data_IF_139288981724
#
_entry.id   IF_139288981724
#
_cell.length_a   1.000
_cell.length_b   1.000
_cell.length_c   1.000
_cell.angle_alpha   90.00
_cell.angle_beta   90.00
_cell.angle_gamma   90.00
#
_symmetry.space_group_name_H-M   'P 1'
#
loop_
_entity.id
_entity.type
_entity.pdbx_description
1 polymer ?
#
# COMPACT_ATOMS: atom_id res chain seq x y z
N UNK A 1 10.78 -12.32 26.05
CA UNK A 1 12.10 -11.79 25.50
C UNK A 1 12.76 -11.84 24.34
N UNK A 2 12.96 -10.50 23.42
CA UNK A 2 13.81 -10.90 22.00
C UNK A 2 14.88 -11.99 21.82
N UNK A 3 15.14 -12.89 21.20
CA UNK A 3 16.46 -13.66 21.48
C UNK A 3 17.53 -12.86 20.63
N UNK A 4 17.65 -11.16 20.79
CA UNK A 4 19.12 -11.01 20.16
C UNK A 4 19.72 -10.47 21.26
N UNK A 5 21.20 -9.51 21.44
CA UNK A 5 22.03 -9.13 21.91
C UNK A 5 22.46 -7.92 21.74
N UNK A 6 22.61 -6.68 22.52
CA UNK A 6 22.82 -5.75 22.32
C UNK A 6 24.36 -5.86 21.93
N UNK A 7 24.92 -5.13 20.93
CA UNK A 7 26.35 -4.76 20.70
C UNK A 7 26.91 -3.53 21.41
N UNK A 8 27.57 -3.65 23.12
CA UNK A 8 28.15 -1.79 23.14
C UNK A 8 29.10 -1.65 21.75
N UNK A 9 28.79 -0.31 21.12
CA UNK A 9 29.68 -0.56 20.33
C UNK A 9 30.48 0.82 20.85
N UNK A 10 32.14 0.58 20.84
CA UNK A 10 33.08 1.39 21.80
C UNK A 10 32.92 2.70 21.08
N UNK A 11 33.18 3.90 21.57
CA UNK A 11 32.87 5.53 21.35
C UNK A 11 34.04 5.23 20.37
N UNK A 12 33.74 5.72 19.00
CA UNK A 12 34.62 6.09 17.97
C UNK A 12 33.81 5.76 16.57
N UNK A 13 33.19 4.91 16.41
CA UNK A 13 32.67 4.30 14.93
C UNK A 13 31.48 5.28 14.53
N UNK A 14 31.32 5.74 13.32
CA UNK A 14 30.20 6.07 12.48
C UNK A 14 28.75 5.33 12.62
N UNK A 15 27.88 5.92 13.60
CA UNK A 15 26.71 5.43 14.09
C UNK A 15 26.38 5.28 12.26
N UNK A 16 25.48 4.14 12.28
CA UNK A 16 24.90 3.84 10.83
C UNK A 16 23.53 4.69 10.73
N UNK A 17 23.02 5.44 9.89
CA UNK A 17 21.73 5.73 9.74
C UNK A 17 20.78 5.26 9.13
N UNK A 18 19.61 5.62 9.25
CA UNK A 18 18.73 4.55 8.77
C UNK A 18 18.67 4.58 7.03
N UNK A 19 19.39 5.74 6.40
CA UNK A 19 19.40 6.04 4.98
C UNK A 19 19.89 4.93 4.48
N UNK A 20 21.18 4.18 5.53
CA UNK A 20 22.13 3.60 4.90
C UNK A 20 21.42 2.02 4.85
N UNK A 21 21.01 1.81 6.35
CA UNK A 21 19.93 0.66 6.52
C UNK A 21 18.83 0.76 5.48
N UNK A 22 18.23 1.72 4.69
CA UNK A 22 17.37 1.42 3.66
C UNK A 22 17.73 1.32 2.18
N UNK A 23 19.45 1.72 1.79
CA UNK A 23 19.95 1.56 0.51
C UNK A 23 19.81 -0.17 0.58
N UNK A 24 20.55 -0.80 1.66
CA UNK A 24 20.81 -1.98 2.23
C UNK A 24 19.55 -2.51 1.70
N UNK A 25 18.54 -2.53 1.97
CA UNK A 25 17.43 -3.34 2.85
C UNK A 25 16.33 -3.66 1.21
N UNK A 26 15.89 -2.26 0.65
CA UNK A 26 14.87 -2.18 -0.42
C UNK A 26 15.28 -2.81 -1.38
N UNK A 27 16.02 -3.65 -2.10
CA UNK A 27 15.79 -4.78 -3.03
C UNK A 27 15.55 -5.95 -2.54
N UNK A 28 16.02 -6.10 -1.38
CA UNK A 28 15.49 -7.73 -0.80
C UNK A 28 17.37 -7.75 -0.80
N UNK A 29 17.71 -8.96 -0.62
CA UNK A 29 19.19 -9.52 -0.16
C UNK A 29 19.42 -9.74 -2.02
N UNK A 30 20.65 -9.36 -1.98
CA UNK A 30 21.14 -9.33 -3.35
C UNK A 30 22.13 -11.08 -3.90
N UNK A 31 22.24 -11.83 -2.75
CA UNK A 31 22.70 -13.07 -2.25
C UNK A 31 21.32 -13.73 -2.32
N UNK A 32 21.53 -15.30 -2.45
CA UNK A 32 19.82 -15.92 -1.96
C UNK A 32 20.56 -16.23 -0.28
N UNK A 33 19.52 -15.88 0.33
CA UNK A 33 19.68 -16.34 1.55
C UNK A 33 18.39 -17.30 2.52
N UNK A 34 18.75 -18.40 3.03
CA UNK A 34 18.11 -19.16 3.79
C UNK A 34 18.13 -19.63 5.36
N UNK A 35 16.98 -20.06 6.11
CA UNK A 35 16.65 -19.58 7.31
C UNK A 35 15.65 -20.86 7.43
N UNK A 36 15.50 -20.81 9.37
CA UNK A 36 14.34 -21.20 10.25
C UNK A 36 13.78 -20.02 10.70
N UNK A 37 12.91 -19.42 10.17
CA UNK A 37 12.00 -18.40 10.46
C UNK A 37 10.60 -18.60 11.60
N UNK A 38 10.71 -18.23 12.83
CA UNK A 38 9.96 -18.81 14.00
C UNK A 38 8.71 -17.65 14.24
N UNK A 39 7.91 -17.71 14.18
CA UNK A 39 6.51 -16.44 14.60
C UNK A 39 6.55 -16.80 16.01
N UNK A 40 6.52 -16.14 16.48
CA UNK A 40 5.93 -16.18 18.50
C UNK A 40 4.79 -14.74 18.72
N UNK A 41 3.68 -15.03 19.13
CA UNK A 41 2.64 -14.38 19.85
C UNK A 41 2.09 -14.91 21.44
N UNK A 42 2.21 -13.85 21.92
CA UNK A 42 2.39 -13.77 23.86
C UNK A 42 1.04 -13.43 24.14
N UNK A 43 -0.02 -13.57 23.83
CA UNK A 43 -1.71 -13.69 23.76
C UNK A 43 -1.98 -14.62 23.13
N UNK A 44 -3.32 -14.59 23.72
CA UNK A 44 -4.36 -15.79 23.40
C UNK A 44 -5.38 -14.95 22.55
N UNK A 45 -5.21 -13.55 22.72
CA UNK A 45 -6.58 -12.81 22.08
C UNK A 45 -6.39 -13.17 20.54
N UNK A 46 -7.76 -13.15 19.66
CA UNK A 46 -8.08 -13.32 18.70
C UNK A 46 -7.58 -12.12 17.23
N UNK A 47 -6.78 -12.52 16.60
CA UNK A 47 -6.32 -11.24 15.51
C UNK A 47 -7.89 -11.48 14.86
N UNK A 48 -8.54 -10.30 14.71
CA UNK A 48 -9.55 -10.08 13.38
C UNK A 48 -8.60 -9.13 11.90
N UNK A 49 -9.16 -10.11 10.89
CA UNK A 49 -8.47 -9.38 9.70
C UNK A 49 -9.59 -8.97 8.79
N UNK A 50 -9.62 -8.20 8.16
CA UNK A 50 -10.60 -7.93 7.08
C UNK A 50 -9.64 -7.49 5.99
N UNK A 51 -9.74 -8.70 5.21
CA UNK A 51 -9.24 -8.02 3.56
C UNK A 51 -10.57 -8.46 2.58
N UNK A 52 -10.56 -7.22 1.58
CA UNK A 52 -11.28 -7.06 0.36
C UNK A 52 -10.78 -7.79 -1.06
N UNK A 53 -11.92 -8.87 -1.29
CA UNK A 53 -11.16 -9.83 -2.46
C UNK A 53 -11.92 -9.38 -3.58
N UNK A 54 -11.63 -9.32 -4.47
CA UNK A 54 -13.06 -8.99 -6.04
C UNK A 54 -13.74 -10.30 -6.31
N UNK A 55 -13.55 -11.70 -5.14
CA UNK A 55 -14.63 -12.86 -5.06
C UNK A 55 -13.88 -13.93 -5.36
N UNK A 56 -12.60 -13.93 -6.00
CA UNK A 56 -11.60 -15.32 -5.92
C UNK A 56 -11.37 -15.21 -3.74
N UNK A 57 -11.25 -16.46 -3.88
CA UNK A 57 -10.48 -17.10 -2.31
C UNK A 57 -9.18 -16.23 -2.33
N UNK A 58 -8.54 -15.37 -0.95
CA UNK A 58 -7.67 -14.70 -1.21
C UNK A 58 -6.46 -15.53 -0.74
N UNK A 59 -5.03 -15.28 -1.06
CA UNK A 59 -4.24 -16.16 -0.39
C UNK A 59 -4.24 -15.63 0.90
N UNK A 60 -4.24 -16.03 1.77
CA UNK A 60 -3.85 -15.04 3.42
C UNK A 60 -2.59 -15.98 3.67
N UNK A 61 -1.68 -15.74 3.68
CA UNK A 61 -0.25 -16.30 4.17
C UNK A 61 -0.16 -15.79 5.80
N UNK A 62 -0.32 -16.66 6.68
CA UNK A 62 0.27 -17.50 8.27
C UNK A 62 0.93 -17.75 8.35
N UNK A 63 2.47 -17.46 9.37
CA UNK A 63 3.46 -18.08 9.65
C UNK A 63 2.99 -19.16 10.77
N UNK A 64 2.96 -20.50 10.30
CA UNK A 64 2.74 -21.53 11.46
C UNK A 64 3.79 -21.78 12.72
N UNK A 65 2.89 -21.20 13.83
CA UNK A 65 4.02 -21.21 15.16
C UNK A 65 4.89 -22.39 15.30
N UNK A 66 5.10 -23.48 14.35
CA UNK A 66 5.96 -24.38 14.39
C UNK A 66 7.12 -24.01 13.26
N UNK A 67 7.01 -22.89 13.33
CA UNK A 67 8.44 -22.27 11.79
C UNK A 67 7.58 -23.02 10.32
N UNK A 68 8.87 -22.18 9.65
CA UNK A 68 9.35 -22.46 8.33
C UNK A 68 10.40 -22.18 8.06
N UNK A 69 11.09 -22.81 6.78
CA UNK A 69 11.92 -22.55 6.18
C UNK A 69 11.56 -21.35 5.28
N UNK A 70 12.56 -20.67 5.23
CA UNK A 70 12.10 -19.12 4.31
C UNK A 70 13.80 -18.85 3.66
N UNK A 71 13.01 -18.93 2.17
CA UNK A 71 14.56 -18.69 1.08
C UNK A 71 13.93 -17.29 0.73
N UNK A 72 15.08 -16.69 0.68
CA UNK A 72 14.91 -15.15 0.05
C UNK A 72 16.20 -14.44 -1.34
N UNK A 73 15.41 -14.48 -2.20
CA UNK A 73 16.53 -13.63 -3.28
C UNK A 73 15.65 -12.13 -4.08
N UNK A 74 16.52 -11.11 -3.84
CA UNK A 74 15.30 -9.94 -3.87
C UNK A 74 13.93 -9.77 -3.50
N UNK A 75 13.47 -9.57 -4.37
CA UNK A 75 12.06 -10.02 -4.08
C UNK A 75 11.14 -11.18 -3.94
N UNK A 76 11.95 -12.41 -4.40
CA UNK A 76 11.84 -13.76 -4.47
C UNK A 76 11.69 -13.96 -3.21
N UNK A 77 11.05 -15.26 -2.98
CA UNK A 77 10.66 -16.15 -2.14
C UNK A 77 10.43 -17.52 -2.17
N UNK A 78 10.68 -18.20 -1.21
CA UNK A 78 10.08 -19.60 -0.62
C UNK A 78 10.04 -19.70 0.40
N UNK A 79 8.67 -20.64 0.47
CA UNK A 79 8.22 -20.69 2.00
C UNK A 79 8.03 -22.38 2.09
N UNK A 80 8.52 -23.16 2.64
CA UNK A 80 8.37 -24.61 2.89
C UNK A 80 8.35 -24.96 4.34
N UNK A 81 7.14 -25.31 4.71
CA UNK A 81 7.36 -26.26 6.33
C UNK A 81 8.00 -26.70 7.14
N UNK A 82 8.84 -27.21 8.18
CA UNK A 82 10.17 -27.73 8.76
C UNK A 82 9.90 -28.86 8.13
N UNK A 83 9.11 -30.04 7.62
CA UNK A 83 9.16 -31.63 6.87
C UNK A 83 8.96 -31.12 5.55
N UNK A 84 9.64 -30.18 5.08
CA UNK A 84 9.75 -30.06 3.53
C UNK A 84 8.91 -29.79 2.38
N UNK A 85 7.31 -29.64 3.15
CA UNK A 85 6.15 -29.18 2.04
C UNK A 85 6.25 -27.70 1.49
N UNK A 86 6.16 -27.58 0.14
CA UNK A 86 6.35 -26.56 0.16
C UNK A 86 4.83 -25.82 0.26
N UNK A 87 4.98 -24.62 0.61
CA UNK A 87 3.49 -23.88 1.06
C UNK A 87 3.08 -22.68 -0.03
N UNK A 88 4.22 -21.98 -0.20
CA UNK A 88 4.26 -20.98 -1.10
C UNK A 88 5.40 -20.13 -1.17
N UNK A 89 5.23 -19.69 -2.54
CA UNK A 89 6.44 -19.12 -3.48
C UNK A 89 5.95 -18.10 -4.11
N UNK A 90 7.27 -17.38 -4.23
CA UNK A 90 7.23 -15.89 -5.32
C UNK A 90 8.29 -15.58 -6.10
N UNK A 91 8.57 -15.27 -7.31
CA UNK A 91 9.30 -14.84 -8.60
C UNK A 91 9.40 -13.24 -8.74
N UNK A 92 8.60 -12.82 -7.53
CA UNK A 92 8.85 -10.97 -7.38
C UNK A 92 7.50 -10.64 -7.75
N UNK A 93 7.00 -11.18 -9.01
CA UNK A 93 5.59 -10.34 -9.33
C UNK A 93 4.31 -11.66 -9.26
N UNK A 94 4.56 -12.67 -9.19
CA UNK A 94 3.64 -13.89 -8.84
C UNK A 94 4.14 -14.68 -7.66
N UNK A 95 2.71 -14.94 -7.39
CA UNK A 95 2.68 -15.83 -5.83
C UNK A 95 2.10 -17.24 -6.52
N UNK A 96 2.35 -18.31 -5.98
CA UNK A 96 1.40 -19.42 -5.87
C UNK A 96 1.63 -19.88 -4.65
N UNK A 97 0.43 -20.38 -4.33
CA UNK A 97 0.52 -21.53 -3.01
C UNK A 97 -0.37 -22.35 -3.15
N UNK A 98 0.44 -23.36 -2.51
CA UNK A 98 0.28 -24.69 -2.51
C UNK A 98 -0.13 -25.76 -1.70
N UNK A 99 -0.97 -24.76 -0.38
CA UNK A 99 -1.59 -25.00 1.06
C UNK A 99 -2.64 -26.29 0.35
N UNK A 100 -3.53 -26.31 -0.25
CA UNK A 100 -4.81 -26.71 -0.91
C UNK A 100 -4.30 -27.68 -1.80
N UNK A 101 -3.56 -27.39 -2.95
CA UNK A 101 -2.96 -28.26 -4.23
C UNK A 101 -1.39 -28.45 -4.59
N UNK A 102 -1.10 -29.13 -3.67
CA UNK A 102 0.34 -29.11 -4.27
C UNK A 102 0.86 -29.48 -5.77
N UNK A 103 -0.04 -29.73 -6.38
CA UNK A 103 0.12 -29.99 -8.12
C UNK A 103 -0.23 -29.06 -8.50
N UNK A 104 -1.40 -28.04 -8.35
CA UNK A 104 -2.11 -27.28 -9.18
C UNK A 104 -2.47 -26.60 -8.22
N UNK A 105 -1.27 -25.55 -7.68
CA UNK A 105 -0.99 -24.38 -6.43
C UNK A 105 -2.27 -23.26 -7.81
N UNK A 106 -2.66 -22.41 -6.38
CA UNK A 106 -3.18 -21.17 -6.47
C UNK A 106 -2.17 -20.21 -7.12
N UNK A 107 -2.53 -19.94 -8.48
CA UNK A 107 -1.69 -18.16 -8.79
C UNK A 107 -2.57 -16.60 -8.83
N UNK A 108 -1.92 -16.09 -8.24
CA UNK A 108 -2.35 -14.83 -8.21
C UNK A 108 -1.00 -13.96 -7.93
N UNK A 109 -1.01 -12.50 -8.11
CA UNK A 109 -0.05 -11.43 -8.04
C UNK A 109 0.69 -11.49 -6.78
N UNK A 110 1.32 -11.45 -6.73
CA UNK A 110 2.25 -11.46 -5.28
C UNK A 110 1.77 -10.62 -4.43
N UNK A 111 1.55 -8.78 -4.72
CA UNK A 111 1.04 -8.15 -4.33
C UNK A 111 -0.32 -7.79 -3.74
N UNK A 112 -0.68 -9.15 -4.30
CA UNK A 112 -2.28 -9.37 -3.59
C UNK A 112 -2.21 -11.00 -2.91
N UNK A 113 -0.81 -11.46 -2.21
CA UNK A 113 -1.12 -12.10 -1.32
C UNK A 113 -1.06 -10.86 -0.18
N UNK A 114 -2.24 -11.71 0.59
CA UNK A 114 -2.42 -10.91 2.07
C UNK A 114 -1.56 -11.79 3.20
N UNK A 115 -0.74 -10.65 3.92
CA UNK A 115 0.12 -11.32 5.03
C UNK A 115 -0.78 -11.37 6.40
N UNK A 116 -1.08 -12.09 7.26
CA UNK A 116 -1.93 -12.48 8.64
C UNK A 116 -0.53 -12.92 10.07
N UNK A 117 -0.87 -11.93 10.42
CA UNK A 117 0.35 -11.80 11.72
C UNK A 117 1.54 -11.29 11.32
N UNK A 118 2.90 -11.20 12.31
CA UNK A 118 4.12 -10.75 12.02
C UNK A 118 5.18 -11.38 11.13
N UNK A 119 5.80 -10.77 10.86
CA UNK A 119 6.93 -10.89 9.87
C UNK A 119 6.81 -10.85 8.05
N UNK A 120 6.06 -10.01 7.96
CA UNK A 120 5.58 -9.29 7.18
C UNK A 120 6.88 -9.27 6.09
N UNK A 121 7.86 -8.16 7.35
CA UNK A 121 8.85 -7.81 6.31
C UNK A 121 10.07 -8.63 5.87
N UNK A 122 9.86 -9.62 6.78
CA UNK A 122 10.93 -10.92 6.34
C UNK A 122 10.60 -11.52 5.42
N UNK A 123 9.32 -11.50 4.86
CA UNK A 123 8.69 -12.34 3.55
C UNK A 123 9.07 -11.67 2.19
N UNK A 124 8.40 -10.60 2.59
CA UNK A 124 8.31 -9.20 1.18
C UNK A 124 8.80 -7.92 1.67
N UNK A 125 10.12 -8.34 0.49
CA UNK A 125 10.73 -7.36 0.70
C UNK A 125 10.20 -6.07 0.09
N UNK A 126 10.32 -4.93 0.46
CA UNK A 126 9.54 -3.29 -0.22
C UNK A 126 10.22 -2.58 -1.00
N UNK A 127 9.47 -2.54 -2.06
CA UNK A 127 10.32 -1.71 -2.61
C UNK A 127 10.44 0.44 -2.15
N UNK A 128 11.53 0.85 -2.75
CA UNK A 128 11.95 2.23 -1.99
C UNK A 128 11.05 3.34 -2.05
N UNK A 129 9.94 2.86 -2.86
CA UNK A 129 8.70 4.26 -2.45
C UNK A 129 7.76 3.60 -1.19
N UNK A 130 7.98 2.56 -0.63
CA UNK A 130 7.38 2.30 -0.09
C UNK A 130 8.17 2.90 1.79
N UNK A 131 9.10 3.13 1.90
CA UNK A 131 10.02 3.67 2.78
C UNK A 131 10.21 5.34 2.58
N UNK A 132 9.52 5.56 1.15
CA UNK A 132 9.45 7.05 1.27
C UNK A 132 8.47 7.94 1.57
N UNK A 133 7.06 7.10 1.81
CA UNK A 133 5.99 7.72 2.37
C UNK A 133 5.64 7.68 4.01
N UNK A 134 4.39 9.12 3.59
CA UNK A 134 4.41 9.34 5.08
C UNK A 134 3.55 8.45 6.13
N UNK A 135 3.71 7.21 6.16
CA UNK A 135 2.99 6.49 7.59
C UNK A 135 3.52 5.32 8.63
N UNK A 136 4.31 4.80 7.80
CA UNK A 136 5.08 3.57 7.82
C UNK A 136 6.23 2.99 8.08
N UNK A 137 7.07 4.02 7.61
CA UNK A 137 8.53 3.67 7.53
C UNK A 137 9.27 5.23 8.35
N UNK A 138 8.76 5.34 9.07
CA UNK A 138 9.39 6.95 9.66
C UNK A 138 10.27 6.38 10.82
N UNK A 139 11.65 5.65 11.42
CA UNK A 139 12.00 5.91 12.40
C UNK A 139 11.98 6.79 13.78
N UNK A 140 11.24 6.11 14.58
CA UNK A 140 11.14 6.87 16.04
C UNK A 140 12.54 6.72 16.84
N UNK A 141 13.72 6.28 16.43
CA UNK A 141 15.05 6.06 17.40
C UNK A 141 15.84 6.05 16.15
N UNK A 142 17.42 6.00 17.00
CA UNK A 142 18.12 5.95 16.27
C UNK A 142 18.42 4.03 15.75
N UNK A 143 19.12 3.78 14.70
CA UNK A 143 19.66 2.41 14.55
C UNK A 143 20.91 2.13 15.13
N UNK A 144 20.41 0.77 16.12
CA UNK A 144 21.13 0.09 16.68
C UNK A 144 21.97 -0.93 16.07
N UNK A 145 22.72 -1.09 17.24
CA UNK A 145 23.73 -2.95 16.09
C UNK A 145 23.27 -3.70 17.55
N UNK A 146 22.90 -4.64 16.68
CA UNK A 146 22.52 -6.19 17.13
C UNK A 146 23.25 -7.47 16.68
N UNK A 147 23.27 -8.52 17.28
CA UNK A 147 23.31 -9.73 16.83
C UNK A 147 21.93 -10.49 16.50
N UNK A 148 21.82 -10.80 15.47
CA UNK A 148 20.66 -12.02 15.50
C UNK A 148 21.01 -13.37 14.59
N UNK A 149 20.89 -14.51 15.36
CA UNK A 149 21.57 -15.63 14.87
C UNK A 149 22.98 -15.84 14.63
N UNK A 150 23.69 -15.08 15.38
CA UNK A 150 25.16 -15.12 14.95
C UNK A 150 25.71 -14.19 13.68
N UNK A 151 24.83 -12.89 13.18
CA UNK A 151 24.85 -12.08 12.43
C UNK A 151 25.04 -10.71 13.01
N UNK A 152 25.87 -9.96 12.61
CA UNK A 152 26.10 -8.26 12.79
C UNK A 152 24.62 -7.62 12.16
N UNK A 153 24.24 -6.92 12.83
CA UNK A 153 22.20 -6.60 12.13
C UNK A 153 22.23 -4.88 13.04
N UNK A 154 21.45 -4.40 12.21
CA UNK A 154 21.27 -3.18 12.38
C UNK A 154 19.02 -3.34 12.53
N UNK A 155 19.12 -2.95 14.12
CA UNK A 155 17.82 -2.91 14.76
C UNK A 155 17.49 -1.18 14.39
N UNK A 156 16.10 -1.46 14.00
CA UNK A 156 15.21 0.42 14.41
C UNK A 156 13.84 0.07 14.19
N UNK A 157 13.34 1.25 15.17
CA UNK A 157 12.08 1.00 15.57
C UNK A 157 11.32 2.59 14.78
N UNK A 158 10.27 1.66 13.87
CA UNK A 158 9.35 2.54 13.05
C UNK A 158 8.17 2.84 13.82
N UNK A 159 7.64 3.90 13.15
CA UNK A 159 6.49 4.79 13.96
C UNK A 159 5.13 3.83 13.28
N UNK A 160 4.19 3.43 14.22
CA UNK A 160 3.22 3.03 13.64
C UNK A 160 2.17 3.62 12.67
N UNK A 161 1.32 3.04 11.87
CA UNK A 161 0.28 3.51 11.15
C UNK A 161 -0.67 4.54 11.50
N UNK A 162 -1.32 5.78 11.51
CA UNK A 162 -2.48 5.96 11.03
C UNK A 162 -3.77 4.46 11.79
N UNK A 163 -4.56 4.82 12.91
CA UNK A 163 -5.84 4.16 13.14
C UNK A 163 -6.10 3.25 12.11
N UNK A 164 -6.34 1.71 11.89
CA UNK A 164 -7.14 1.26 10.44
C UNK A 164 -8.10 0.81 11.25
N UNK A 165 -9.62 0.84 10.65
CA UNK A 165 -10.64 0.44 11.13
C UNK A 165 -11.00 0.67 13.11
N UNK A 166 -10.56 1.75 13.08
CA UNK A 166 -10.19 2.36 14.90
C UNK A 166 -9.73 1.74 15.63
N UNK A 167 -8.56 1.11 15.09
CA UNK A 167 -7.49 0.32 15.96
C UNK A 167 -6.01 0.82 15.96
N UNK A 168 -5.96 0.91 16.70
CA UNK A 168 -4.64 1.99 16.72
C UNK A 168 -3.57 0.53 16.86
N UNK A 169 -2.20 1.55 15.84
CA UNK A 169 -1.26 0.08 15.49
C UNK A 169 -0.31 0.66 16.52
N UNK A 170 0.29 -0.51 16.91
CA UNK A 170 1.75 -0.42 17.40
C UNK A 170 3.28 0.10 16.71
N UNK A 171 3.87 0.36 17.42
CA UNK A 171 5.22 0.34 16.13
C UNK A 171 6.02 -0.60 16.00
N UNK A 172 6.89 -0.67 14.77
CA UNK A 172 6.80 -2.09 14.77
C UNK A 172 9.02 -1.62 14.55
N UNK A 173 9.46 -2.74 15.45
CA UNK A 173 11.03 -2.94 15.09
C UNK A 173 11.54 -4.07 14.45
N UNK A 174 12.37 -3.17 13.31
CA UNK A 174 12.63 -4.43 12.22
C UNK A 174 14.52 -4.85 12.47
N UNK A 175 15.03 -5.85 12.04
CA UNK A 175 15.78 -6.03 12.24
C UNK A 175 16.61 -6.62 10.65
N UNK A 176 17.83 -6.14 10.61
CA UNK A 176 18.30 -6.29 9.20
C UNK A 176 19.68 -6.39 9.41
N UNK A 177 20.01 -7.47 8.70
CA UNK A 177 21.20 -8.59 8.67
C UNK A 177 22.22 -7.16 7.66
N UNK A 178 23.20 -6.80 8.09
CA UNK A 178 24.14 -5.46 7.70
C UNK A 178 24.87 -6.22 6.19
N UNK A 179 25.05 -7.35 6.08
CA UNK A 179 25.64 -7.87 4.97
C UNK A 179 24.74 -7.72 3.64
N UNK A 180 23.77 -8.84 3.73
CA UNK A 180 22.42 -8.49 2.84
C UNK A 180 21.20 -7.94 2.50
N UNK A 181 21.07 -7.17 3.36
CA UNK A 181 19.78 -6.20 4.43
C UNK A 181 19.04 -7.33 4.09
N UNK A 182 18.66 -8.33 4.59
CA UNK A 182 17.89 -9.43 4.93
C UNK A 182 16.81 -8.45 6.25
N UNK A 183 15.69 -8.56 6.23
CA UNK A 183 14.82 -8.44 7.43
C UNK A 183 15.09 -9.90 7.91
N UNK A 184 15.78 -9.30 9.15
CA UNK A 184 16.31 -11.25 10.04
C UNK A 184 15.30 -11.26 11.18
N UNK A 185 14.33 -10.27 11.65
CA UNK A 185 13.68 -10.31 12.51
C UNK A 185 12.75 -8.86 12.24
N UNK A 186 10.75 -9.27 12.78
CA UNK A 186 10.22 -8.05 12.88
C UNK A 186 9.07 -8.51 14.16
N UNK A 187 9.50 -7.41 15.07
CA UNK A 187 8.38 -7.38 16.43
C UNK A 187 7.25 -6.61 16.33
N UNK A 188 6.49 -6.36 17.08
CA UNK A 188 5.93 -5.46 17.83
C UNK A 188 6.65 -4.88 18.52
N UNK A 189 6.50 -3.36 18.94
CA UNK A 189 7.15 -2.50 19.78
C UNK A 189 7.01 -3.10 21.02
N UNK A 190 5.84 -3.34 21.72
CA UNK A 190 5.52 -4.09 22.87
C UNK A 190 5.46 -5.44 22.82
N UNK A 191 5.90 -5.85 22.49
CA UNK A 191 6.88 -7.17 22.31
C UNK A 191 5.64 -8.61 22.32
N UNK A 192 4.76 -8.07 21.96
CA UNK A 192 3.37 -9.57 22.27
C UNK A 192 3.66 -10.24 21.06
N UNK A 193 4.37 -9.97 19.87
CA UNK A 193 4.35 -10.63 18.59
C UNK A 193 5.35 -10.52 17.79
N UNK A 194 6.07 -11.17 17.07
CA UNK A 194 6.73 -10.93 16.27
C UNK A 194 7.51 -11.98 15.48
N UNK A 195 8.58 -12.26 14.37
CA UNK A 195 8.78 -13.30 13.94
C UNK A 195 10.43 -12.91 13.75
N UNK A 196 11.22 -14.07 13.85
CA UNK A 196 13.02 -14.18 13.77
C UNK A 196 13.62 -15.27 12.88
N UNK A 197 14.73 -15.02 12.88
CA UNK A 197 15.26 -16.43 12.03
C UNK A 197 16.02 -16.92 13.72
N UNK A 198 15.47 -17.97 13.92
CA UNK A 198 16.76 -18.61 14.84
C UNK A 198 17.83 -19.39 13.66
N UNK A 199 17.38 -19.78 12.61
CA UNK A 199 18.93 -20.10 11.72
C UNK A 199 19.13 -19.37 10.66
N UNK A 200 19.68 -18.58 9.92
CA UNK A 200 20.33 -17.92 8.79
C UNK A 200 21.44 -17.95 8.42
N UNK A 201 21.68 -18.22 6.33
CA UNK A 201 22.49 -18.19 6.23
C UNK A 201 22.24 -17.80 5.01
N UNK A 202 23.75 -17.08 3.91
CA UNK A 202 23.67 -17.01 2.95
C UNK A 202 24.21 -18.23 1.72
N UNK A 203 23.77 -18.16 1.08
CA UNK A 203 23.57 -19.61 -0.26
C UNK A 203 24.85 -18.91 -0.96
N UNK A 204 25.58 -19.57 -1.91
CA UNK A 204 26.78 -19.73 -2.77
C UNK A 204 25.54 -19.27 -4.21
N UNK A 205 24.42 -20.10 -4.59
CA UNK A 205 24.06 -20.09 -5.47
C UNK A 205 22.40 -20.39 -4.83
N UNK A 206 21.18 -19.90 -5.82
CA UNK A 206 19.93 -20.65 -5.64
C UNK A 206 19.48 -20.80 -6.95
N UNK A 207 18.56 -21.93 -7.00
CA UNK A 207 18.06 -22.04 -8.41
C UNK A 207 17.30 -21.08 -8.78
N UNK A 208 17.26 -20.17 -9.61
CA UNK A 208 15.89 -19.22 -9.81
C UNK A 208 14.98 -20.12 -10.31
N UNK A 209 14.57 -21.01 -10.87
CA UNK A 209 13.34 -22.18 -11.12
C UNK A 209 12.76 -22.65 -9.32
N UNK A 210 13.28 -22.46 -8.06
CA UNK A 210 12.83 -23.12 -6.78
C UNK A 210 11.62 -21.95 -6.43
N UNK A 211 11.62 -20.72 -7.17
CA UNK A 211 10.76 -19.50 -6.95
C UNK A 211 9.68 -19.49 -7.46
N UNK A 212 9.37 -20.45 -8.71
CA UNK A 212 8.45 -20.34 -9.80
C UNK A 212 7.75 -21.41 -10.10
N UNK A 213 6.59 -21.62 -10.81
CA UNK A 213 5.93 -22.87 -10.89
C UNK A 213 5.20 -22.63 -12.34
N UNK A 214 5.94 -23.80 -12.71
CA UNK A 214 5.58 -23.89 -14.74
C UNK A 214 4.21 -24.51 -14.78
N UNK A 215 4.10 -25.19 -14.03
CA UNK A 215 3.24 -26.43 -14.49
C UNK A 215 1.52 -25.94 -14.02
N UNK A 216 0.76 -26.52 -14.23
CA UNK A 216 -0.74 -26.62 -13.83
C UNK A 216 -1.39 -25.14 -12.51
N UNK A 217 -1.87 -24.32 -12.99
CA UNK A 217 -2.32 -23.63 -11.44
C UNK A 217 -3.88 -23.52 -11.57
N UNK A 218 -4.27 -23.02 -10.52
CA UNK A 218 -5.72 -22.80 -10.45
C UNK A 218 -5.67 -20.84 -10.29
N UNK A 219 -6.01 -20.23 -11.54
CA UNK A 219 -6.34 -19.12 -11.88
C UNK A 219 -7.34 -18.12 -10.84
N UNK A 220 -6.76 -16.89 -10.81
CA UNK A 220 -7.80 -15.79 -10.10
C UNK A 220 -9.68 -15.92 -10.69
N UNK A 221 -9.21 -16.16 -11.98
CA UNK A 221 -10.91 -16.10 -12.86
C UNK A 221 -11.85 -17.52 -12.32
N UNK A 222 -11.15 -18.41 -12.23
CA UNK A 222 -11.16 -19.72 -12.33
C UNK A 222 -11.80 -19.88 -10.39
N UNK A 223 -10.65 -19.78 -9.56
CA UNK A 223 -11.10 -19.68 -8.29
C UNK A 223 -12.95 -18.24 -7.90
N UNK A 224 -12.64 -17.56 -8.39
CA UNK A 224 -13.94 -16.85 -8.55
C UNK A 224 -15.41 -17.53 -9.31
N UNK A 225 -15.24 -18.10 -10.11
CA UNK A 225 -15.75 -18.66 -10.76
C UNK A 225 -16.41 -19.80 -10.04
N UNK A 226 -15.64 -20.86 -9.41
CA UNK A 226 -15.65 -21.81 -8.33
C UNK A 226 -16.70 -21.34 -7.02
N UNK A 227 -16.15 -19.92 -6.99
CA UNK A 227 -17.05 -19.39 -5.62
C UNK A 227 -18.11 -18.84 -6.02
N UNK A 228 -18.92 -18.29 -7.05
CA UNK A 228 -19.76 -18.16 -7.95
C UNK A 228 -20.17 -16.56 -8.04
N UNK A 229 -18.76 -16.28 -7.89
CA UNK A 229 -18.45 -14.55 -8.16
C UNK A 229 -18.06 -14.55 -9.80
N UNK A 230 -18.84 -13.77 -10.90
CA UNK A 230 -17.83 -13.17 -12.18
C UNK A 230 -16.98 -12.42 -11.74
N UNK A 231 -16.00 -12.01 -12.56
CA UNK A 231 -15.05 -11.21 -12.88
C UNK A 231 -15.65 -9.55 -12.52
N UNK A 232 -15.32 -9.17 -11.69
CA UNK A 232 -15.49 -7.12 -11.16
C UNK A 232 -15.69 -6.69 -12.49
N UNK A 233 -16.47 -6.16 -13.21
CA UNK A 233 -16.49 -5.22 -14.34
C UNK A 233 -16.91 -6.08 -15.19
N UNK A 234 -16.92 -7.46 -15.75
CA UNK A 234 -16.80 -8.49 -16.39
C UNK A 234 -18.26 -8.37 -17.19
N UNK A 235 -19.77 -8.67 -16.11
CA UNK A 235 -20.81 -8.86 -16.13
C UNK A 235 -21.56 -6.65 -16.35
N UNK A 236 -20.89 -6.28 -15.59
CA UNK A 236 -21.19 -4.85 -16.03
C UNK A 236 -20.94 -4.45 -17.29
N UNK A 237 -19.32 -4.43 -17.73
CA UNK A 237 -18.98 -4.58 -19.38
C UNK A 237 -20.20 -4.71 -20.36
N UNK A 238 -19.58 -6.22 -20.11
CA UNK A 238 -21.68 -7.22 -21.00
C UNK A 238 -22.42 -6.24 -20.72
N UNK A 239 -23.09 -6.19 -19.94
CA UNK A 239 -24.20 -5.17 -20.06
C UNK A 239 -24.20 -3.97 -20.30
N UNK A 240 -23.01 -3.30 -19.92
CA UNK A 240 -23.04 -1.86 -21.16
C UNK A 240 -23.00 -2.13 -22.46
N UNK A 241 -21.81 -2.93 -22.63
CA UNK A 241 -21.77 -3.44 -24.34
C UNK A 241 -22.97 -3.60 -24.70
N UNK A 242 -24.01 -4.79 -24.60
CA UNK A 242 -25.00 -5.24 -24.39
C UNK A 242 -26.13 -3.56 -25.03
N UNK A 243 -26.02 -3.15 -23.71
CA UNK A 243 -27.21 -1.79 -23.71
C UNK A 243 -26.69 -0.44 -25.06
N UNK A 244 -25.48 -0.45 -25.33
CA UNK A 244 -24.96 0.44 -26.19
C UNK A 244 -25.56 -0.79 -27.57
N UNK A 245 -24.98 -1.99 -27.21
CA UNK A 245 -25.39 -2.34 -28.95
C UNK A 245 -26.88 -2.82 -29.15
N UNK A 246 -27.98 -2.44 -28.01
CA UNK A 246 -29.30 -2.61 -28.11
C UNK A 246 -30.22 -2.16 -27.90
N UNK A 247 -30.24 -0.50 -26.96
CA UNK A 247 -30.69 0.50 -26.72
C UNK A 247 -29.88 1.70 -27.18
N UNK A 248 -29.44 1.87 -26.81
CA UNK A 248 -28.70 3.44 -27.30
C UNK A 248 -27.40 3.32 -28.08
N UNK A 249 -26.85 3.21 -29.14
CA UNK A 249 -25.75 3.27 -30.24
C UNK A 249 -24.55 4.63 -29.35
N UNK A 250 -25.03 5.43 -28.99
CA UNK A 250 -24.93 6.87 -28.30
C UNK A 250 -24.94 7.12 -26.95
N UNK A 251 -23.43 7.91 -26.85
CA UNK A 251 -23.54 8.24 -25.58
C UNK A 251 -24.61 8.79 -24.91
N UNK A 252 -25.27 9.05 -24.21
CA UNK A 252 -26.39 9.44 -23.88
C UNK A 252 -25.87 10.89 -22.48
N UNK A 253 -25.52 11.82 -22.85
CA UNK A 253 -25.49 12.88 -22.49
C UNK A 253 -26.54 14.23 -21.63
N UNK A 254 -26.60 14.35 -20.30
CA UNK A 254 -27.90 14.78 -19.84
C UNK A 254 -27.72 15.76 -18.95
N UNK A 255 -27.55 17.01 -19.36
CA UNK A 255 -27.45 18.30 -18.58
C UNK A 255 -28.46 18.06 -17.36
N UNK A 256 -27.86 17.79 -15.94
CA UNK A 256 -28.44 17.73 -14.90
C UNK A 256 -28.13 19.07 -14.16
N UNK A 257 -29.34 19.55 -12.90
CA UNK A 257 -28.78 20.65 -12.03
C UNK A 257 -28.25 19.97 -10.99
N UNK A 258 -27.35 20.41 -10.44
CA UNK A 258 -27.10 19.57 -8.79
C UNK A 258 -26.71 20.81 -8.05
N UNK A 259 -27.29 20.80 -7.01
CA UNK A 259 -26.99 21.29 -5.63
C UNK A 259 -25.98 21.40 -4.96
N UNK A 260 -25.17 22.99 -5.18
CA UNK A 260 -24.03 23.29 -4.79
C UNK A 260 -23.93 23.37 -3.30
N UNK A 261 -25.12 23.46 -2.42
CA UNK A 261 -24.62 23.90 -1.10
C UNK A 261 -23.98 23.78 -0.41
N UNK A 262 -23.18 24.12 0.37
CA UNK A 262 -21.73 23.89 1.24
C UNK A 262 -22.39 23.34 2.61
N UNK A 263 -21.81 21.67 2.45
CA UNK A 263 -22.42 20.87 3.55
C UNK A 263 -21.60 20.44 4.29
N UNK A 264 -20.20 20.69 4.38
CA UNK A 264 -18.97 20.87 5.15
C UNK A 264 -17.75 21.50 4.23
N UNK A 265 -17.14 21.87 5.19
CA UNK A 265 -15.81 22.83 4.70
C UNK A 265 -14.49 22.11 5.79
N UNK A 266 -13.57 21.65 5.22
CA UNK A 266 -12.30 21.42 6.15
C UNK A 266 -11.48 23.03 5.78
N UNK A 267 -11.50 23.95 6.92
CA UNK A 267 -10.62 25.20 6.68
C UNK A 267 -8.76 24.91 7.57
N UNK A 268 -8.19 25.23 6.01
CA UNK A 268 -6.70 24.24 6.23
C UNK A 268 -6.49 25.56 6.97
N UNK A 269 -6.34 26.84 6.62
CA UNK A 269 -5.58 28.29 7.10
C UNK A 269 -6.55 29.04 6.90
N UNK A 270 -6.80 29.90 8.49
CA UNK A 270 -7.83 30.91 8.45
C UNK A 270 -7.42 32.00 7.89
N UNK A 271 -6.41 32.26 8.25
CA UNK A 271 -5.65 33.59 8.24
C UNK A 271 -5.54 33.75 6.63
N UNK A 272 -4.80 32.87 5.63
CA UNK A 272 -4.77 33.16 4.59
C UNK A 272 -6.44 32.56 3.46
N UNK A 273 -7.49 31.98 4.35
CA UNK A 273 -8.55 31.83 4.06
C UNK A 273 -8.30 30.86 3.01
N UNK A 274 -7.38 29.81 2.92
CA UNK A 274 -7.52 28.13 3.02
C UNK A 274 -8.43 27.77 3.29
N UNK A 275 -9.33 26.50 2.18
CA UNK A 275 -9.96 26.09 2.59
C UNK A 275 -10.36 24.40 1.46
N UNK A 276 -11.11 23.53 1.64
CA UNK A 276 -11.40 22.81 0.65
C UNK A 276 -13.15 22.34 1.18
N UNK A 277 -13.78 22.95 0.51
CA UNK A 277 -15.46 22.98 0.37
C UNK A 277 -15.94 21.52 -0.11
N UNK A 278 -17.00 20.89 0.55
CA UNK A 278 -17.92 19.66 -0.06
C UNK A 278 -18.96 20.26 -0.28
N UNK A 279 -19.64 20.26 -1.45
CA UNK A 279 -20.65 20.58 -2.43
C UNK A 279 -21.63 19.48 -2.03
N UNK A 280 -21.46 18.33 -2.29
CA UNK A 280 -22.36 17.46 -2.13
C UNK A 280 -21.80 16.10 -1.31
N UNK A 281 -22.82 15.86 -0.56
CA UNK A 281 -22.90 14.81 1.13
C UNK A 281 -22.98 13.35 -0.08
N UNK A 282 -23.24 12.98 -1.04
CA UNK A 282 -23.65 11.56 -1.11
C UNK A 282 -22.07 10.89 -1.35
N UNK A 283 -22.38 9.44 -0.56
CA UNK A 283 -21.38 8.58 -1.37
C UNK A 283 -21.16 8.74 -2.52
N UNK A 284 -20.10 7.74 -2.81
CA UNK A 284 -19.77 7.80 -4.29
C UNK A 284 -20.58 7.21 -5.00
N UNK A 285 -21.64 5.90 -4.41
CA UNK A 285 -23.03 5.69 -5.23
C UNK A 285 -24.05 5.76 -5.47
N UNK A 286 -24.36 7.50 -4.50
CA UNK A 286 -25.59 8.31 -5.18
C UNK A 286 -25.66 9.58 -5.77
N UNK A 287 -24.28 10.03 -6.11
CA UNK A 287 -24.41 11.06 -7.31
C UNK A 287 -22.69 12.09 -7.23
N UNK A 288 -22.90 12.82 -8.17
CA UNK A 288 -21.48 13.58 -8.44
C UNK A 288 -20.36 13.67 -6.93
N UNK A 289 -19.52 13.46 -6.81
CA UNK A 289 -18.44 14.12 -5.88
C UNK A 289 -18.04 15.17 -6.56
N UNK A 290 -18.38 17.35 -5.53
CA UNK A 290 -18.24 18.14 -5.64
C UNK A 290 -17.24 18.49 -5.00
N UNK A 291 -15.60 18.95 -5.38
CA UNK A 291 -14.77 19.85 -4.42
C UNK A 291 -15.17 21.08 -4.47
N UNK A 292 -14.38 21.90 -4.02
CA UNK A 292 -14.14 23.11 -4.01
C UNK A 292 -13.31 23.83 -3.32
N UNK A 293 -11.77 24.02 -3.71
CA UNK A 293 -10.68 24.43 -3.03
C UNK A 293 -10.01 25.68 -3.22
N UNK A 294 -9.71 26.62 -2.63
CA UNK A 294 -9.35 28.13 -2.60
C UNK A 294 -7.94 27.90 -1.52
N UNK A 295 -7.31 28.78 -2.00
CA UNK A 295 -5.95 29.22 -1.40
C UNK A 295 -5.17 30.42 -1.86
N UNK A 296 -5.00 31.60 -1.11
CA UNK A 296 -3.55 32.68 -1.20
C UNK A 296 -2.93 32.41 -2.45
N UNK A 297 -2.86 33.28 -3.34
CA UNK A 297 -2.90 33.28 -4.92
C UNK A 297 -1.05 32.85 -4.80
N UNK A 298 -0.58 32.21 -5.48
CA UNK A 298 0.78 31.67 -5.72
C UNK A 298 1.26 31.57 -6.65
N UNK A 299 2.83 31.09 -7.54
CA UNK A 299 3.61 30.88 -8.04
C UNK A 299 3.95 29.46 -7.85
N UNK A 300 3.46 28.97 -6.91
CA UNK A 300 4.12 27.72 -6.10
C UNK A 300 2.91 26.41 -7.20
N UNK A 301 3.51 25.25 -7.58
CA UNK A 301 2.62 24.32 -8.02
C UNK A 301 1.95 24.11 -6.71
N UNK A 302 0.40 23.60 -7.30
CA UNK A 302 -0.34 23.58 -6.25
C UNK A 302 -0.75 21.84 -6.43
N UNK A 303 -1.03 20.76 -5.74
CA UNK A 303 -1.39 19.48 -5.39
C UNK A 303 -2.55 19.82 -4.94
N UNK A 304 -3.19 19.29 -6.48
CA UNK A 304 -4.68 19.29 -5.96
C UNK A 304 -5.43 17.93 -6.31
N UNK A 305 -6.61 17.72 -5.96
CA UNK A 305 -7.39 16.45 -5.66
C UNK A 305 -7.46 15.78 -7.55
N UNK A 306 -7.02 14.70 -8.10
CA UNK A 306 -6.78 14.18 -9.54
C UNK A 306 -8.57 13.36 -9.62
N UNK A 307 -9.42 13.91 -9.61
CA UNK A 307 -10.76 12.96 -9.90
C UNK A 307 -11.09 13.45 -12.08
N UNK A 308 -11.89 12.70 -12.71
CA UNK A 308 -12.08 13.02 -13.70
C UNK A 308 -11.97 14.37 -14.64
N UNK A 309 -12.97 15.54 -13.81
CA UNK A 309 -12.94 16.77 -14.57
C UNK A 309 -12.32 17.60 -13.50
N UNK A 310 -11.66 18.65 -13.92
CA UNK A 310 -11.08 19.15 -12.90
C UNK A 310 -10.72 20.98 -13.43
N UNK A 311 -11.53 22.08 -12.86
CA UNK A 311 -10.93 23.45 -13.43
C UNK A 311 -10.26 24.20 -12.63
N UNK A 312 -9.18 24.76 -12.93
CA UNK A 312 -8.26 25.91 -11.78
C UNK A 312 -8.59 26.88 -12.39
N UNK A 313 -8.70 28.38 -11.40
CA UNK A 313 -8.18 29.24 -12.21
C UNK A 313 -8.04 30.42 -11.19
N UNK A 314 -7.58 31.46 -11.46
CA UNK A 314 -7.15 32.80 -10.48
C UNK A 314 -7.98 33.89 -10.57
N UNK A 315 -8.29 34.27 -9.05
CA UNK A 315 -8.78 35.61 -9.24
C UNK A 315 -7.51 36.47 -8.61
N UNK A 316 -7.55 38.01 -8.43
CA UNK A 316 -5.74 38.73 -8.12
C UNK A 316 -5.38 38.19 -6.76
N UNK A 317 -6.01 37.51 -5.72
CA UNK A 317 -6.04 37.43 -4.30
C UNK A 317 -5.56 35.93 -4.13
N UNK A 318 -6.32 34.98 -5.20
CA UNK A 318 -7.04 33.68 -4.84
C UNK A 318 -6.72 33.03 -5.79
N UNK A 319 -5.88 31.83 -5.81
CA UNK A 319 -6.09 30.66 -6.55
C UNK A 319 -7.19 29.49 -6.31
N UNK A 320 -7.72 29.13 -7.20
CA UNK A 320 -9.53 28.21 -6.82
C UNK A 320 -9.42 26.89 -7.93
N UNK A 321 -9.80 25.78 -7.10
CA UNK A 321 -9.95 24.40 -8.08
C UNK A 321 -11.20 24.03 -7.78
N UNK A 322 -12.11 23.83 -8.60
CA UNK A 322 -13.24 22.76 -8.87
C UNK A 322 -12.83 21.94 -9.20
N UNK A 323 -13.48 20.59 -8.72
CA UNK A 323 -13.29 19.40 -9.07
C UNK A 323 -14.68 18.57 -8.66
N UNK A 324 -15.51 17.42 -10.11
CA UNK A 324 -16.29 16.71 -9.97
C UNK A 324 -15.60 15.66 -10.55
N UNK A 325 -16.12 14.63 -9.89
CA UNK A 325 -16.14 13.46 -10.23
C UNK A 325 -17.45 13.11 -10.65
N UNK A 326 -17.62 11.90 -12.12
CA UNK A 326 -18.78 11.82 -12.30
C UNK A 326 -19.79 12.09 -13.07
N UNK A 327 -18.92 13.59 -13.59
CA UNK A 327 -19.41 14.51 -14.46
C UNK A 327 -18.61 15.82 -14.80
N UNK A 328 -18.87 16.42 -15.27
CA UNK A 328 -18.53 18.15 -16.24
C UNK A 328 -19.20 19.01 -15.78
N UNK A 329 -18.15 20.61 -16.02
CA UNK A 329 -19.62 21.52 -16.01
C UNK A 329 -19.33 22.39 -17.52
N UNK A 330 -20.38 22.88 -17.74
CA UNK A 330 -20.27 23.63 -18.87
C UNK A 330 -19.44 25.56 -19.18
N UNK A 331 -19.83 26.02 -19.96
CA UNK A 331 -19.18 27.16 -19.77
C UNK A 331 -19.96 27.97 -19.09
N UNK A 332 -21.37 27.72 -19.48
CA UNK A 332 -22.49 28.65 -18.53
C UNK A 332 -22.40 28.04 -16.78
N UNK A 333 -22.25 26.99 -16.30
CA UNK A 333 -22.36 26.68 -15.31
C UNK A 333 -21.01 27.13 -13.96
N UNK A 334 -19.77 26.85 -15.35
CA UNK A 334 -18.55 27.53 -14.70
C UNK A 334 -18.42 29.24 -14.36
N UNK A 335 -18.97 29.66 -15.50
CA UNK A 335 -19.11 31.40 -15.11
C UNK A 335 -20.37 31.86 -14.10
N UNK A 336 -21.71 30.72 -14.23
CA UNK A 336 -22.29 31.01 -12.57
C UNK A 336 -21.28 30.86 -11.60
N UNK A 337 -20.82 29.89 -11.45
CA UNK A 337 -20.14 29.37 -10.42
C UNK A 337 -19.06 30.21 -9.94
N UNK A 338 -17.74 31.05 -11.03
CA UNK A 338 -17.24 31.89 -10.62
C UNK A 338 -17.72 33.30 -9.98
N UNK A 339 -19.37 33.45 -10.89
CA UNK A 339 -19.58 34.88 -10.20
C UNK A 339 -20.47 34.99 -9.10
N UNK A 340 -20.84 33.78 -8.62
CA UNK A 340 -21.12 33.29 -6.89
C UNK A 340 -19.84 33.46 -5.92
N UNK A 341 -18.80 32.84 -6.54
CA UNK A 341 -18.10 32.96 -5.57
C UNK A 341 -16.82 34.22 -5.29
N UNK A 342 -16.85 35.09 -6.30
CA UNK A 342 -16.15 35.91 -6.60
C UNK A 342 -16.90 37.04 -7.78
N UNK A 343 -18.07 37.52 -7.06
CA UNK A 343 -18.48 38.32 -8.30
C UNK A 343 -17.97 40.00 -8.64
N UNK A 344 -17.16 40.13 -7.57
CA UNK A 344 -16.42 41.46 -8.19
C UNK A 344 -15.06 41.32 -8.76
N UNK A 345 -14.69 40.03 -8.58
CA UNK A 345 -13.49 39.69 -8.59
C UNK A 345 -13.27 39.06 -10.20
N UNK A 346 -12.57 39.76 -11.25
CA UNK A 346 -12.33 38.96 -12.73
C UNK A 346 -11.50 38.08 -12.36
N UNK A 347 -11.41 36.82 -13.46
CA UNK A 347 -10.70 35.39 -13.40
C UNK A 347 -9.20 36.34 -14.56
N UNK A 348 -8.44 36.30 -13.57
CA UNK A 348 -6.73 36.36 -14.49
C UNK A 348 -6.34 36.10 -14.91
N UNK A 349 -6.46 34.45 -14.68
CA UNK A 349 -5.10 32.95 -15.36
C UNK A 349 -5.52 31.65 -14.25
N UNK A 350 -4.79 30.72 -14.86
CA UNK A 350 -4.70 29.36 -14.12
C UNK A 350 -3.39 29.30 -13.27
N UNK A 351 -3.68 28.69 -12.19
CA UNK A 351 -2.73 28.42 -10.93
C UNK A 351 -1.82 27.59 -11.92
N UNK A 352 -0.11 27.42 -11.44
CA UNK A 352 0.29 26.41 -11.89
C UNK A 352 0.37 24.66 -10.60
N UNK A 353 0.24 23.74 -11.50
CA UNK A 353 -0.47 22.58 -11.08
C UNK A 353 0.53 21.76 -11.18
N UNK A 354 0.81 21.26 -9.66
CA UNK A 354 1.68 20.17 -9.62
C UNK A 354 0.78 18.65 -9.78
N UNK A 355 1.69 17.94 -10.99
CA UNK A 355 1.21 16.83 -11.76
C UNK A 355 1.87 15.78 -10.65
N UNK A 356 0.49 15.50 -9.63
CA UNK A 356 -0.04 13.92 -9.45
C UNK A 356 1.03 12.70 -10.04
N UNK A 357 1.97 11.94 -9.84
CA UNK A 357 2.30 11.15 -10.18
C UNK A 357 1.42 9.83 -9.90
N UNK A 358 0.35 9.15 -11.00
CA UNK A 358 -0.63 8.24 -10.75
C UNK A 358 0.38 7.34 -10.16
N UNK A 359 0.20 7.11 -8.75
CA UNK A 359 0.42 5.54 -8.52
C UNK A 359 -0.02 4.65 -8.67
N UNK A 360 -0.21 3.58 -9.44
CA UNK A 360 -0.97 2.24 -9.87
C UNK A 360 -0.27 1.64 -9.24
#
# INVERSE_FOLDING_TARGET
>A
MPPYTTIETQQGALMTTWIEVLITMVDGPDRPVTGIAMPYRHTDEPVVWYTGTYGETPILLDLPSAGIQLTRWGHRFRIESLDGRLLLCGDGDTAWDFRDDPHRPRRTAQRRVVFAGPGHEMVFGRRAAHWVGNHWATPTGPVTDVDVAGRPSWAVTLAAGPPVGGTEQTDIRIVVDAETGTVVAEHSADGIEGAVYQEFRTLDAADAGAFRWDGPVVTDEESRRAAGRPAPGLEQERAAAWFHNNVVAEAVSLPVVIDFSVRRADLHDADSGAFTAYLTTTPASRGPSVYLSRRARSTQPWAVLVPQFQVSWCTADFDWTVVIAGGSLDEQGLRRLRRWLHPDDPVIGTPPLARRAVTT
#
